data_IF_732593862050
#
_entry.id   IF_732593862050
#
_cell.length_a   1.000
_cell.length_b   1.000
_cell.length_c   1.000
_cell.angle_alpha   90.00
_cell.angle_beta   90.00
_cell.angle_gamma   90.00
#
_symmetry.space_group_name_H-M   'P 1'
#
loop_
_entity.id
_entity.type
_entity.pdbx_description
1 polymer ?
#
# COMPACT_ATOMS: atom_id res chain seq x y z
N UNK A 1 50.36 7.49 -72.95
CA UNK A 1 49.81 7.76 -71.83
C UNK A 1 48.72 8.23 -70.85
N UNK A 2 47.55 7.23 -70.70
CA UNK A 2 46.14 7.92 -70.59
C UNK A 2 45.76 7.11 -69.44
N UNK A 3 45.46 7.88 -67.81
CA UNK A 3 44.06 7.86 -67.27
C UNK A 3 44.26 6.59 -66.13
N UNK A 4 44.68 6.68 -65.18
CA UNK A 4 44.12 6.08 -63.85
C UNK A 4 42.39 6.21 -63.76
N UNK A 5 42.07 5.56 -63.62
CA UNK A 5 40.69 5.36 -63.15
C UNK A 5 40.42 5.53 -61.69
N UNK A 6 39.65 6.60 -61.22
CA UNK A 6 38.85 6.91 -59.90
C UNK A 6 37.84 5.66 -59.83
N UNK A 7 38.05 4.99 -58.61
CA UNK A 7 36.73 3.52 -58.29
C UNK A 7 36.45 4.37 -57.40
N UNK A 8 35.11 5.17 -57.40
CA UNK A 8 34.46 5.71 -56.11
C UNK A 8 33.49 4.34 -55.51
N UNK A 9 33.73 4.06 -54.34
CA UNK A 9 33.44 3.45 -53.19
C UNK A 9 31.83 3.81 -53.03
N UNK A 10 31.01 2.84 -53.14
CA UNK A 10 29.61 3.48 -52.67
C UNK A 10 29.65 2.69 -51.54
N UNK A 11 29.06 3.70 -50.58
CA UNK A 11 28.86 3.48 -49.25
C UNK A 11 27.54 2.65 -49.23
N UNK A 12 26.60 1.33 -49.40
CA UNK A 12 25.72 1.19 -48.99
C UNK A 12 25.47 0.88 -47.47
N UNK A 13 24.73 1.96 -47.28
CA UNK A 13 24.02 1.84 -45.76
C UNK A 13 22.66 1.32 -45.73
N UNK A 14 23.22 -0.20 -45.38
CA UNK A 14 22.13 -0.86 -45.37
C UNK A 14 21.55 -0.48 -43.70
N UNK A 15 20.35 0.17 -43.91
CA UNK A 15 19.17 0.56 -43.07
C UNK A 15 18.58 -0.85 -42.56
N UNK A 16 18.69 -1.09 -41.11
CA UNK A 16 18.32 -1.95 -40.61
C UNK A 16 16.95 -1.60 -40.18
N UNK A 17 16.16 -2.31 -40.71
CA UNK A 17 14.35 -1.92 -40.43
C UNK A 17 14.27 -3.26 -39.60
N UNK A 18 14.37 -2.98 -38.46
CA UNK A 18 13.48 -3.52 -37.00
C UNK A 18 12.19 -3.34 -37.51
N UNK A 19 11.66 -4.48 -37.81
CA UNK A 19 10.19 -4.63 -37.70
C UNK A 19 9.63 -4.33 -36.17
N UNK A 20 9.15 -3.47 -35.53
CA UNK A 20 8.78 -3.09 -34.14
C UNK A 20 7.93 -5.17 -34.38
N UNK A 21 7.92 -5.22 -33.71
CA UNK A 21 7.21 -6.20 -32.74
C UNK A 21 6.36 -5.87 -32.25
N UNK A 22 5.22 -5.89 -32.49
CA UNK A 22 3.84 -5.13 -32.06
C UNK A 22 3.54 -6.24 -30.61
N UNK A 23 4.08 -6.00 -29.82
CA UNK A 23 3.66 -6.70 -28.34
C UNK A 23 2.66 -6.32 -28.40
N UNK A 24 1.34 -7.40 -28.44
CA UNK A 24 0.13 -7.36 -27.89
C UNK A 24 0.21 -7.51 -26.32
N UNK A 25 -0.20 -6.86 -25.99
CA UNK A 25 -0.57 -6.03 -24.56
C UNK A 25 -0.85 -7.72 -23.47
N UNK A 26 0.26 -8.29 -23.26
CA UNK A 26 -0.32 -8.98 -21.88
C UNK A 26 -1.64 -8.44 -21.06
N UNK A 27 -2.84 -9.47 -21.44
CA UNK A 27 -3.75 -8.65 -20.55
C UNK A 27 -3.61 -9.39 -19.13
N UNK A 28 -2.38 -9.26 -18.72
CA UNK A 28 -2.11 -9.31 -17.50
C UNK A 28 -1.55 -8.08 -16.60
N UNK A 29 -1.68 -7.26 -17.10
CA UNK A 29 -1.33 -6.25 -16.69
C UNK A 29 -2.00 -5.27 -16.08
N UNK A 30 -1.84 -5.29 -14.46
CA UNK A 30 -2.38 -4.56 -13.19
C UNK A 30 -2.96 -3.09 -13.73
N UNK A 31 -4.14 -3.04 -13.10
CA UNK A 31 -4.73 -1.18 -13.82
C UNK A 31 -5.36 -0.82 -12.15
N UNK A 32 -4.92 0.31 -11.73
CA UNK A 32 -5.57 1.14 -11.10
C UNK A 32 -6.46 1.54 -11.40
N UNK A 33 -7.66 0.80 -10.05
CA UNK A 33 -9.33 0.76 -10.15
C UNK A 33 -9.58 1.83 -9.00
N UNK A 34 -8.62 2.59 -8.74
CA UNK A 34 -9.50 3.74 -7.78
C UNK A 34 -8.39 4.21 -6.42
N UNK A 35 -8.32 5.68 -6.15
CA UNK A 35 -7.51 6.29 -5.12
C UNK A 35 -8.14 6.22 -4.02
N UNK A 36 -7.70 6.33 -2.69
CA UNK A 36 -8.10 7.20 -1.66
C UNK A 36 -6.97 8.28 -1.08
N UNK A 37 -7.42 8.78 -0.70
CA UNK A 37 -7.05 10.06 0.08
C UNK A 37 -7.00 10.18 1.53
N UNK A 38 -5.64 10.61 1.98
CA UNK A 38 -6.46 11.11 3.35
C UNK A 38 -5.48 12.39 3.56
N UNK A 39 -6.30 13.30 3.79
CA UNK A 39 -5.55 14.68 4.41
C UNK A 39 -4.87 14.61 5.63
N UNK A 40 -4.02 14.96 5.55
CA UNK A 40 -2.99 15.38 6.13
C UNK A 40 -2.32 13.79 7.67
N UNK A 41 -3.10 12.57 6.87
CA UNK A 41 -2.27 11.49 7.11
C UNK A 41 -1.51 11.05 6.50
N UNK A 42 -0.12 10.16 7.19
CA UNK A 42 0.44 9.66 6.29
C UNK A 42 0.12 7.84 6.95
N UNK A 43 0.11 7.19 5.13
CA UNK A 43 -0.02 5.79 5.61
C UNK A 43 1.27 5.09 5.61
N UNK A 44 1.56 4.10 6.91
CA UNK A 44 3.04 3.71 6.95
C UNK A 44 2.91 1.90 6.60
N UNK A 45 1.15 1.52 7.22
CA UNK A 45 1.14 0.09 6.97
C UNK A 45 0.16 -0.11 6.46
N UNK A 46 -0.59 -1.61 5.63
CA UNK A 46 -1.72 -1.91 5.40
C UNK A 46 -1.79 -3.22 5.19
N UNK A 47 -3.19 -3.86 5.70
CA UNK A 47 -3.92 -5.23 6.01
C UNK A 47 -5.05 -5.17 5.48
N UNK A 48 -5.19 -6.31 4.37
CA UNK A 48 -6.45 -6.49 4.14
C UNK A 48 -6.75 -7.83 4.55
N UNK A 49 -8.10 -7.72 5.36
CA UNK A 49 -8.71 -8.68 5.50
C UNK A 49 -10.23 -8.83 5.08
N UNK A 50 -10.56 -10.37 4.64
CA UNK A 50 -11.57 -10.72 4.03
C UNK A 50 -12.58 -11.32 4.91
N UNK A 51 -13.60 -11.10 5.47
CA UNK A 51 -14.68 -11.51 5.91
C UNK A 51 -15.69 -12.69 5.43
N UNK A 52 -16.06 -13.35 6.51
CA UNK A 52 -17.00 -14.96 5.84
C UNK A 52 -18.03 -14.47 4.89
N UNK A 53 -18.90 -13.35 4.79
CA UNK A 53 -19.39 -12.90 3.87
C UNK A 53 -19.19 -12.26 2.43
N UNK A 54 -17.65 -12.48 2.47
CA UNK A 54 -16.87 -11.38 1.04
C UNK A 54 -16.83 -10.30 1.16
N UNK A 55 -16.86 -9.85 2.27
CA UNK A 55 -16.59 -8.28 2.57
C UNK A 55 -15.03 -8.17 2.39
N UNK A 56 -14.78 -7.47 2.44
CA UNK A 56 -13.39 -6.99 2.16
C UNK A 56 -12.91 -5.68 3.03
N UNK A 57 -12.20 -5.55 4.20
CA UNK A 57 -11.47 -4.23 4.40
C UNK A 57 -10.43 -4.50 4.64
N UNK A 58 -9.70 -3.10 4.25
CA UNK A 58 -8.20 -2.71 4.35
C UNK A 58 -7.84 -1.62 5.92
N UNK A 59 -7.06 -2.31 6.39
CA UNK A 59 -7.07 -1.33 7.53
C UNK A 59 -5.72 -0.21 7.05
N UNK A 60 -5.54 0.85 7.22
CA UNK A 60 -4.16 1.73 6.82
C UNK A 60 -3.42 2.06 8.08
N UNK A 61 -2.69 1.66 8.45
CA UNK A 61 -1.99 2.37 9.72
C UNK A 61 -1.68 3.42 9.18
N UNK A 62 -1.52 4.82 9.81
CA UNK A 62 -0.84 6.06 9.86
C UNK A 62 0.37 6.28 10.39
N UNK A 63 1.04 7.24 10.27
CA UNK A 63 2.20 7.78 10.91
C UNK A 63 2.06 7.90 12.64
N UNK A 64 2.99 8.05 13.60
CA UNK A 64 2.78 8.75 14.95
C UNK A 64 1.68 9.20 15.24
N UNK A 65 0.70 8.68 15.94
CA UNK A 65 -0.42 9.31 16.25
C UNK A 65 -1.53 9.48 15.98
N UNK A 66 -0.98 9.06 14.44
CA UNK A 66 -2.53 8.95 13.28
C UNK A 66 -3.51 8.24 13.38
N UNK A 67 -2.99 6.96 14.14
CA UNK A 67 -4.31 5.69 14.15
C UNK A 67 -4.14 5.10 13.00
N UNK A 68 -5.53 3.95 12.76
CA UNK A 68 -5.47 3.34 11.61
C UNK A 68 -6.93 3.63 10.85
N UNK A 69 -7.04 3.81 9.60
CA UNK A 69 -8.13 4.19 8.78
C UNK A 69 -8.52 2.63 8.57
N UNK A 70 -9.84 2.21 8.53
CA UNK A 70 -10.35 1.54 8.21
C UNK A 70 -11.61 1.41 6.91
N UNK A 71 -11.60 0.85 5.56
CA UNK A 71 -11.53 0.81 4.80
C UNK A 71 -12.48 0.07 3.70
N UNK A 72 -13.94 0.09 3.10
CA UNK A 72 -14.54 -0.85 2.57
C UNK A 72 -14.16 -1.02 1.39
N UNK A 73 -13.61 -2.16 1.02
CA UNK A 73 -12.97 -2.64 -0.24
C UNK A 73 -13.63 -3.34 -1.17
N UNK A 74 -15.07 -3.83 -0.24
CA UNK A 74 -15.57 -4.82 -1.68
C UNK A 74 -16.08 -4.51 -2.63
N UNK A 75 -16.49 -3.47 -3.03
CA UNK A 75 -16.13 -2.89 -4.33
C UNK A 75 -14.94 -1.93 -4.95
N UNK A 76 -13.96 -3.02 -5.25
CA UNK A 76 -12.74 -1.74 -5.26
C UNK A 76 -12.62 -0.70 -6.00
N UNK A 77 -13.40 -0.53 -7.38
CA UNK A 77 -13.43 0.73 -7.77
C UNK A 77 -14.39 1.76 -7.15
N UNK A 78 -15.41 1.66 -6.02
CA UNK A 78 -15.80 2.14 -4.83
C UNK A 78 -15.53 2.37 -3.72
N UNK A 79 -13.93 2.37 -3.14
CA UNK A 79 -14.15 2.25 -1.95
C UNK A 79 -14.00 3.17 -0.84
N UNK A 80 -14.79 3.08 0.45
CA UNK A 80 -15.22 4.03 1.34
C UNK A 80 -14.34 3.94 2.78
N UNK A 81 -14.53 4.52 3.57
CA UNK A 81 -13.63 5.05 4.60
C UNK A 81 -14.66 4.80 5.22
N UNK A 82 -14.73 3.80 6.45
CA UNK A 82 -16.09 3.48 7.40
C UNK A 82 -15.58 3.40 8.37
N UNK A 83 -14.42 4.13 9.50
CA UNK A 83 -14.10 4.42 10.42
C UNK A 83 -12.83 4.50 10.36
N UNK A 84 -12.02 5.11 11.73
CA UNK A 84 -11.09 5.39 12.34
C UNK A 84 -10.67 4.36 13.88
N UNK A 85 -10.14 3.89 13.83
CA UNK A 85 -9.42 3.87 15.57
C UNK A 85 -7.86 4.65 15.82
N UNK A 86 -8.52 5.55 16.46
CA UNK A 86 -6.91 6.55 17.24
C UNK A 86 -6.19 5.86 18.18
N UNK A 87 -4.86 6.10 17.83
CA UNK A 87 -3.67 5.34 18.87
C UNK A 87 -4.36 5.83 20.32
N UNK A 88 -4.20 4.87 21.60
CA UNK A 88 -4.04 5.38 22.59
C UNK A 88 -3.67 6.78 23.05
N UNK A 89 -2.40 6.37 22.78
CA UNK A 89 -1.20 6.86 23.64
C UNK A 89 0.06 7.44 22.41
N UNK A 90 0.64 8.06 22.25
CA UNK A 90 1.85 8.94 21.40
C UNK A 90 2.58 7.90 21.66
N UNK A 91 2.35 7.26 19.34
CA UNK A 91 2.98 5.90 19.65
C UNK A 91 3.61 6.39 18.24
N UNK A 92 4.99 5.57 18.89
CA UNK A 92 6.24 5.76 17.59
C UNK A 92 6.00 4.58 17.01
N UNK A 93 5.32 3.94 15.73
CA UNK A 93 5.36 2.99 14.74
C UNK A 93 4.59 2.13 15.59
N UNK A 94 3.79 1.68 14.78
CA UNK A 94 3.28 0.27 15.16
C UNK A 94 3.09 -0.33 13.73
N UNK A 95 2.99 -2.29 13.88
CA UNK A 95 2.62 -2.78 12.77
C UNK A 95 1.49 -3.72 13.05
N UNK A 96 0.52 -3.59 12.45
CA UNK A 96 -0.79 -4.06 12.42
C UNK A 96 -0.94 -5.85 11.79
N UNK A 97 -1.58 -6.68 12.51
CA UNK A 97 -1.56 -7.48 11.95
C UNK A 97 -3.08 -8.31 11.94
N UNK A 98 -4.46 -8.62 11.51
CA UNK A 98 -5.62 -8.85 11.46
C UNK A 98 -6.02 -10.19 11.42
N UNK A 99 -7.25 -10.57 11.97
CA UNK A 99 -7.52 -12.16 11.72
C UNK A 99 -8.70 -12.54 12.46
N UNK A 100 -9.89 -12.77 11.86
CA UNK A 100 -11.36 -12.61 12.39
C UNK A 100 -11.39 -11.19 12.87
N UNK A 101 -12.42 -11.26 14.10
CA UNK A 101 -12.22 -10.13 14.70
C UNK A 101 -10.64 -9.38 15.69
N UNK A 102 -9.79 -9.94 15.23
CA UNK A 102 -8.85 -9.56 16.33
C UNK A 102 -8.12 -8.60 15.19
N UNK A 103 -7.42 -7.92 15.97
CA UNK A 103 -6.12 -7.07 15.41
C UNK A 103 -5.14 -7.17 16.70
N UNK A 104 -4.04 -7.68 15.94
CA UNK A 104 -2.41 -7.24 16.91
C UNK A 104 -1.72 -6.32 16.29
N UNK A 105 -1.41 -5.30 17.22
CA UNK A 105 -0.90 -3.85 17.35
C UNK A 105 0.33 -4.37 18.13
N UNK A 106 1.59 -4.12 17.17
CA UNK A 106 2.85 -3.72 18.21
C UNK A 106 3.02 -2.61 18.24
N UNK A 107 3.56 -1.79 19.25
CA UNK A 107 3.49 -0.58 19.35
C UNK A 107 4.95 -0.43 19.99
N UNK A 108 5.71 0.78 19.49
CA UNK A 108 6.65 0.83 20.50
C UNK A 108 6.20 2.04 21.30
N UNK A 109 5.70 1.97 22.39
CA UNK A 109 5.87 3.12 23.47
C UNK A 109 6.88 4.14 23.10
N UNK A 110 6.91 5.63 23.44
CA UNK A 110 7.48 6.21 23.98
C UNK A 110 6.76 6.74 25.13
N UNK A 111 6.36 5.93 25.79
CA UNK A 111 6.13 6.79 27.34
C UNK A 111 6.96 6.93 28.19
N UNK A 112 7.63 7.99 28.87
CA UNK A 112 8.59 8.39 29.78
C UNK A 112 8.69 7.42 31.47
N UNK A 113 8.45 6.16 30.87
CA UNK A 113 8.94 5.24 31.74
C UNK A 113 10.37 5.11 31.85
N UNK A 114 11.22 4.54 33.03
CA UNK A 114 12.63 4.67 32.86
C UNK A 114 13.55 3.72 31.94
N UNK A 115 14.82 3.67 31.50
CA UNK A 115 15.05 3.50 30.00
C UNK A 115 15.02 1.89 29.29
N UNK A 116 13.57 1.59 29.11
CA UNK A 116 13.42 -0.11 28.91
C UNK A 116 12.79 0.15 27.85
N UNK A 117 12.77 -0.21 26.92
CA UNK A 117 12.13 0.01 25.36
C UNK A 117 11.07 -1.40 25.46
N UNK A 118 10.33 -1.02 25.92
CA UNK A 118 8.94 -1.67 26.06
C UNK A 118 8.64 -1.81 24.92
N UNK A 119 8.52 -3.22 24.16
CA UNK A 119 7.60 -3.55 23.09
C UNK A 119 6.27 -3.44 23.80
N UNK A 120 5.26 -2.91 23.57
CA UNK A 120 3.36 -3.12 24.08
C UNK A 120 2.73 -3.88 22.66
N UNK A 121 2.59 -5.39 22.92
CA UNK A 121 1.62 -5.67 21.75
C UNK A 121 0.47 -5.96 22.62
N UNK A 122 -0.71 -5.24 21.91
CA UNK A 122 -2.07 -5.40 22.14
C UNK A 122 -2.84 -6.59 21.51
N UNK A 123 -3.78 -6.96 22.08
CA UNK A 123 -4.70 -7.75 21.17
C UNK A 123 -6.29 -6.68 21.39
N UNK A 124 -6.86 -6.50 20.04
CA UNK A 124 -7.89 -5.66 20.33
C UNK A 124 -8.92 -6.49 19.15
N UNK A 125 -10.25 -6.19 19.55
CA UNK A 125 -11.21 -6.29 18.84
C UNK A 125 -11.62 -5.67 17.82
N UNK A 126 -11.50 -5.60 16.60
CA UNK A 126 -11.99 -4.27 15.56
C UNK A 126 -13.29 -5.13 15.29
N UNK A 127 -13.84 -3.89 15.34
CA UNK A 127 -15.79 -4.42 14.74
C UNK A 127 -16.07 -3.66 13.75
N UNK A 128 -16.34 -3.59 12.37
CA UNK A 128 -16.15 -2.82 11.14
C UNK A 128 -17.58 -2.05 11.54
N UNK A 129 -18.42 -2.35 12.13
CA UNK A 129 -19.95 -1.66 12.64
C UNK A 129 -20.42 -1.05 14.04
N UNK A 130 -19.23 -0.64 14.45
CA UNK A 130 -19.69 -0.30 15.66
C UNK A 130 -19.40 1.44 15.69
N UNK A 131 -20.50 1.93 16.09
CA UNK A 131 -20.17 3.70 16.28
C UNK A 131 -18.95 3.91 17.05
N UNK A 132 -18.26 3.31 17.37
CA UNK A 132 -17.40 3.42 18.79
C UNK A 132 -16.18 2.55 18.89
N UNK A 133 -15.14 2.90 17.72
CA UNK A 133 -14.01 1.99 17.73
C UNK A 133 -12.90 2.44 18.92
N UNK A 134 -13.78 2.28 20.55
CA UNK A 134 -12.83 2.75 21.30
C UNK A 134 -11.36 2.25 20.79
N UNK A 135 -10.47 3.34 21.79
CA UNK A 135 -9.14 2.62 22.04
C UNK A 135 -8.51 1.73 22.38
N UNK A 136 -7.39 1.03 21.67
CA UNK A 136 -7.06 -0.31 22.32
C UNK A 136 -6.23 0.16 24.12
N UNK A 137 -7.09 -0.20 24.93
CA UNK A 137 -6.44 -0.28 25.92
C UNK A 137 -7.14 -1.79 26.70
N UNK A 138 -5.75 -2.32 27.39
CA UNK A 138 -5.72 -3.28 28.42
C UNK A 138 -7.08 -2.67 29.21
#
# INVERSE_FOLDING_TARGET
>A
MSLALLSTMSLVSGGASAKEHKVKGSDNQAHVVAHISFSGLSAVDMVMQRKVNDTYYLYVQHSTDQGISIIDITKPAQPKVVGAIPWPDPAVSSRVNVTGDLAIISESGLRTAPPTMTLYSGICRIQPLLEQYKSCRE
#
